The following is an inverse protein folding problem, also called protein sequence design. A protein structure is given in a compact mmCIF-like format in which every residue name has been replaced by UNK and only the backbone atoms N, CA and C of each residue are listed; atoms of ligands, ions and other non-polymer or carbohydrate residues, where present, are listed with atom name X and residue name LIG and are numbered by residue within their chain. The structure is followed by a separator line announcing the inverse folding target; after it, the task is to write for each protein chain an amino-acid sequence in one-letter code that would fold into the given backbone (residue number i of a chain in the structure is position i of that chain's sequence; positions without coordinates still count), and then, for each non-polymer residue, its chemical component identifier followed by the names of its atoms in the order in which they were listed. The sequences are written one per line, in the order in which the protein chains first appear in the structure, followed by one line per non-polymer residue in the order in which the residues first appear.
data_IF_013501908605
#
_entry.id   IF_013501908605
#
_cell.length_a   1.000
_cell.length_b   1.000
_cell.length_c   1.000
_cell.angle_alpha   90.00
_cell.angle_beta   90.00
_cell.angle_gamma   90.00
#
_symmetry.space_group_name_H-M   'P 1'
#
loop_
_entity.id
_entity.type
_entity.pdbx_description
1 polymer ?
#
# COMPACT_ATOMS: atom_id res chain seq x y z
N UNK A 1 22.78 52.68 8.44
CA UNK A 1 21.79 53.48 9.31
C UNK A 1 20.86 52.16 9.91
N UNK A 2 20.92 52.75 11.61
CA UNK A 2 20.04 51.64 12.51
C UNK A 2 18.16 52.14 12.58
N UNK A 3 17.64 51.77 12.38
CA UNK A 3 16.47 52.37 12.36
C UNK A 3 15.58 51.11 13.75
N UNK A 4 15.23 51.94 15.24
CA UNK A 4 15.12 51.51 16.44
C UNK A 4 13.70 52.12 16.25
N UNK A 5 13.18 51.36 16.69
CA UNK A 5 11.33 51.83 16.93
C UNK A 5 10.36 50.56 17.05
N UNK A 6 9.19 50.11 17.33
CA UNK A 6 8.82 50.45 19.12
C UNK A 6 7.95 49.39 19.47
N UNK A 7 7.90 48.65 20.32
CA UNK A 7 7.23 47.66 20.99
C UNK A 7 6.37 48.27 21.28
N UNK A 8 4.97 47.68 20.87
CA UNK A 8 3.56 48.50 21.92
C UNK A 8 3.19 46.99 22.23
N UNK A 9 2.77 47.30 23.73
CA UNK A 9 2.71 46.12 24.71
C UNK A 9 0.96 46.74 25.05
N UNK A 10 -0.28 46.12 24.89
CA UNK A 10 -1.32 46.24 25.30
C UNK A 10 -1.46 44.69 26.16
N UNK A 11 -1.76 44.91 27.10
CA UNK A 11 -2.82 43.72 28.16
C UNK A 11 -4.02 44.42 28.74
N UNK A 12 -4.90 44.41 28.64
CA UNK A 12 -6.25 44.50 29.50
C UNK A 12 -7.15 42.96 29.23
N UNK A 13 -7.88 43.05 30.43
CA UNK A 13 -8.69 41.95 31.00
C UNK A 13 -10.20 41.82 30.26
N UNK A 14 -10.37 40.37 30.09
CA UNK A 14 -11.80 40.19 30.60
C UNK A 14 -13.06 40.80 29.77
N UNK A 15 -13.98 40.12 29.83
CA UNK A 15 -14.55 39.23 30.52
C UNK A 15 -14.73 37.54 30.22
N UNK A 16 -14.54 36.47 31.43
CA UNK A 16 -14.83 35.35 30.87
C UNK A 16 -16.52 35.11 30.67
N UNK A 17 -17.19 35.04 29.45
CA UNK A 17 -18.16 34.73 29.01
C UNK A 17 -18.30 32.73 29.22
N UNK A 18 -18.70 32.56 30.56
CA UNK A 18 -18.96 30.82 30.62
C UNK A 18 -20.58 30.55 29.71
N UNK A 19 -20.03 29.80 28.62
CA UNK A 19 -21.49 29.02 27.94
C UNK A 19 -21.58 27.45 28.18
N UNK A 20 -22.15 27.01 28.70
CA UNK A 20 -22.69 25.90 28.93
C UNK A 20 -22.08 24.82 28.19
N UNK A 21 -21.69 23.35 28.21
CA UNK A 21 -21.93 22.55 27.28
C UNK A 21 -23.17 22.32 27.19
N UNK A 22 -23.74 22.17 25.94
CA UNK A 22 -25.20 21.60 25.34
C UNK A 22 -24.01 20.91 24.30
N UNK A 23 -23.89 19.18 24.51
CA UNK A 23 -23.78 18.42 23.70
C UNK A 23 -25.27 18.51 22.65
N UNK A 24 -25.15 19.36 21.90
CA UNK A 24 -25.61 18.97 20.94
C UNK A 24 -25.65 17.58 19.83
N UNK A 25 -25.74 16.86 20.24
CA UNK A 25 -26.04 15.32 19.34
C UNK A 25 -25.99 15.73 17.82
N UNK A 26 -24.73 15.06 17.22
CA UNK A 26 -24.57 15.03 15.73
C UNK A 26 -25.99 14.43 14.96
N UNK A 27 -26.76 14.26 15.35
CA UNK A 27 -28.11 13.86 14.87
C UNK A 27 -29.05 14.80 14.34
N UNK A 28 -29.20 15.95 15.31
CA UNK A 28 -30.01 17.14 14.63
C UNK A 28 -29.30 17.92 13.69
N UNK A 29 -28.02 18.27 13.15
CA UNK A 29 -27.34 18.34 12.42
C UNK A 29 -27.78 18.23 11.00
N UNK A 30 -27.31 16.73 11.04
CA UNK A 30 -28.50 16.12 9.41
C UNK A 30 -29.98 16.39 9.17
N UNK A 31 -30.47 16.18 10.34
CA UNK A 31 -32.19 16.87 10.64
C UNK A 31 -32.57 18.04 10.04
N UNK A 32 -31.31 18.96 10.14
CA UNK A 32 -31.50 20.58 10.30
C UNK A 32 -30.99 20.52 8.53
N UNK A 33 -30.12 19.75 7.77
CA UNK A 33 -29.85 20.04 6.78
C UNK A 33 -30.67 18.91 5.24
N UNK A 34 -31.65 18.18 5.87
CA UNK A 34 -32.24 17.73 5.26
C UNK A 34 -33.66 18.05 4.53
N UNK A 35 -33.82 19.16 4.97
CA UNK A 35 -35.36 19.87 4.81
C UNK A 35 -34.92 21.06 3.87
N UNK A 36 -33.12 21.48 3.74
CA UNK A 36 -32.78 22.38 2.86
C UNK A 36 -32.59 22.38 1.12
N UNK A 37 -33.29 23.31 0.48
CA UNK A 37 -33.17 23.28 -1.14
C UNK A 37 -31.81 23.02 -1.74
N UNK A 38 -31.91 22.21 -2.85
CA UNK A 38 -30.35 21.75 -3.70
C UNK A 38 -29.83 23.32 -3.68
N UNK A 39 -30.25 24.59 -3.50
CA UNK A 39 -29.35 25.53 -3.73
C UNK A 39 -29.17 25.87 -2.70
N UNK A 40 -29.46 26.23 -1.15
CA UNK A 40 -29.12 26.77 -0.58
C UNK A 40 -27.89 25.39 -0.01
N UNK A 41 -27.93 24.08 0.06
CA UNK A 41 -26.83 23.22 0.35
C UNK A 41 -25.78 23.77 -0.74
N UNK A 42 -25.58 23.86 -2.20
CA UNK A 42 -24.82 24.37 -2.68
C UNK A 42 -24.03 25.73 -2.37
N UNK A 43 -24.89 26.93 -2.17
CA UNK A 43 -24.52 27.97 -1.39
C UNK A 43 -23.51 27.99 -0.30
N UNK A 44 -24.22 27.24 0.66
CA UNK A 44 -23.36 26.23 1.88
C UNK A 44 -22.22 26.05 1.31
N UNK A 45 -21.64 25.15 0.89
CA UNK A 45 -20.51 24.83 0.24
C UNK A 45 -19.48 25.46 -0.93
N UNK A 46 -19.84 26.82 -0.85
CA UNK A 46 -19.30 28.06 -0.88
C UNK A 46 -18.44 28.58 -0.19
N UNK A 47 -19.34 28.85 1.55
CA UNK A 47 -18.79 29.33 2.24
C UNK A 47 -17.53 28.50 3.49
N UNK A 48 -17.64 27.08 3.12
CA UNK A 48 -16.85 26.77 3.75
C UNK A 48 -15.55 26.08 3.06
N UNK A 49 -14.08 26.34 4.14
CA UNK A 49 -13.28 25.66 3.77
C UNK A 49 -13.24 23.95 3.20
N UNK A 50 -13.05 23.61 1.89
CA UNK A 50 -13.64 22.32 1.38
C UNK A 50 -12.88 21.17 1.82
N UNK A 51 -11.80 20.89 2.69
CA UNK A 51 -11.88 20.35 3.82
C UNK A 51 -12.63 19.56 4.73
N UNK A 52 -13.07 21.28 5.75
CA UNK A 52 -14.39 20.59 6.54
C UNK A 52 -15.88 19.99 5.73
N UNK A 53 -15.64 20.57 5.11
CA UNK A 53 -17.36 20.41 4.21
C UNK A 53 -17.26 18.72 4.14
N UNK A 54 -16.20 18.63 3.52
CA UNK A 54 -15.84 16.40 3.27
C UNK A 54 -15.90 15.91 4.29
N UNK A 55 -15.57 16.29 5.97
CA UNK A 55 -15.67 15.54 6.87
C UNK A 55 -17.25 15.25 7.35
N UNK A 56 -18.36 16.54 7.25
CA UNK A 56 -18.91 16.79 7.44
C UNK A 56 -20.23 16.04 6.80
N UNK A 57 -20.06 15.71 5.39
CA UNK A 57 -20.63 14.99 4.61
C UNK A 57 -20.34 13.17 4.79
N UNK A 58 -19.05 13.32 4.03
CA UNK A 58 -18.78 12.25 4.44
C UNK A 58 -18.70 11.86 5.76
N UNK A 59 -20.16 11.53 6.54
CA UNK A 59 -19.96 11.10 7.72
C UNK A 59 -19.00 9.76 8.54
N UNK A 60 -18.64 10.11 9.74
CA UNK A 60 -17.25 9.28 10.35
C UNK A 60 -17.62 7.31 10.25
N UNK A 61 -17.38 7.26 9.01
CA UNK A 61 -16.89 5.74 8.33
C UNK A 61 -15.68 5.24 9.29
N UNK A 62 -15.33 4.46 9.55
CA UNK A 62 -14.04 4.18 9.99
C UNK A 62 -13.60 4.03 8.53
N UNK A 63 -12.51 5.18 8.67
CA UNK A 63 -11.58 4.80 7.58
C UNK A 63 -10.54 3.90 8.23
N UNK A 64 -10.70 2.89 7.25
CA UNK A 64 -9.54 1.97 6.84
C UNK A 64 -8.34 2.91 7.00
N UNK A 65 -7.95 3.27 7.76
CA UNK A 65 -6.17 3.44 8.04
C UNK A 65 -5.22 2.66 6.97
N UNK A 66 -5.04 2.99 5.82
CA UNK A 66 -4.35 2.49 4.83
C UNK A 66 -3.00 2.56 5.51
N UNK A 67 -2.10 1.26 5.28
CA UNK A 67 -0.58 1.39 6.38
C UNK A 67 -0.12 2.68 5.86
N UNK A 68 -0.51 3.32 6.78
CA UNK A 68 0.70 4.82 6.85
C UNK A 68 1.93 4.21 7.15
N UNK A 69 2.88 4.36 5.96
CA UNK A 69 4.48 4.02 5.57
C UNK A 69 5.08 4.50 6.52
N UNK A 70 5.39 3.77 7.42
CA UNK A 70 6.34 3.97 8.76
C UNK A 70 7.38 4.61 8.81
N UNK A 71 6.95 6.20 9.14
CA UNK A 71 7.37 7.24 8.96
C UNK A 71 9.17 6.99 9.50
N UNK A 72 10.57 7.20 8.45
CA UNK A 72 11.33 6.80 9.00
C UNK A 72 12.25 7.41 9.80
N UNK A 73 12.25 7.49 11.20
CA UNK A 73 12.68 8.58 12.09
C UNK A 73 13.95 7.47 12.34
N UNK A 74 15.34 8.39 11.71
CA UNK A 74 16.38 8.28 11.95
C UNK A 74 17.15 8.43 13.43
N UNK A 75 16.22 7.75 14.52
CA UNK A 75 16.83 7.60 16.16
C UNK A 75 17.93 6.77 15.85
N UNK A 76 18.38 6.62 16.78
CA UNK A 76 19.63 5.49 16.63
C UNK A 76 19.49 4.64 18.09
N UNK A 77 18.74 5.07 18.38
CA UNK A 77 18.03 4.43 20.35
C UNK A 77 16.78 3.93 20.16
N UNK A 78 16.53 3.72 19.35
CA UNK A 78 15.06 2.67 18.82
C UNK A 78 15.04 1.93 18.25
N UNK A 79 15.59 0.41 18.49
CA UNK A 79 15.58 -0.73 18.25
C UNK A 79 14.47 -0.89 17.50
N UNK A 80 14.41 -0.80 15.94
CA UNK A 80 13.14 -1.71 15.42
C UNK A 80 13.29 -3.14 15.27
N UNK A 81 12.06 -3.77 16.06
CA UNK A 81 11.90 -5.23 16.07
C UNK A 81 11.53 -5.49 14.77
N UNK A 82 12.40 -6.29 13.90
CA UNK A 82 12.14 -6.81 12.63
C UNK A 82 10.95 -7.72 12.84
N UNK A 83 10.95 -8.42 13.90
CA UNK A 83 10.24 -9.84 13.88
C UNK A 83 8.87 -9.16 14.01
N UNK A 84 7.87 -8.32 14.71
CA UNK A 84 6.91 -7.97 14.90
C UNK A 84 6.43 -7.72 13.01
N UNK A 85 6.44 -7.02 12.71
CA UNK A 85 6.42 -7.14 11.06
C UNK A 85 6.31 -8.22 9.92
N UNK A 86 6.95 -9.52 10.43
CA UNK A 86 6.69 -10.49 9.29
C UNK A 86 5.86 -11.20 9.90
N UNK A 87 4.33 -10.98 9.32
CA UNK A 87 3.27 -11.37 8.92
C UNK A 87 3.66 -13.42 9.34
N UNK A 88 2.91 -13.77 10.45
CA UNK A 88 3.19 -15.53 10.28
C UNK A 88 2.34 -15.88 9.12
N UNK A 89 2.61 -17.31 8.92
CA UNK A 89 2.37 -17.64 7.48
C UNK A 89 0.55 -18.66 8.15
N UNK A 90 -0.78 -17.91 7.79
CA UNK A 90 -2.13 -18.64 8.31
C UNK A 90 -1.88 -20.42 8.13
N UNK A 91 -1.04 -20.77 7.66
CA UNK A 91 -1.02 -22.26 7.84
C UNK A 91 0.34 -22.38 7.79
N UNK A 92 0.44 -24.17 8.85
CA UNK A 92 1.80 -24.64 8.83
C UNK A 92 2.46 -25.16 7.30
N UNK A 93 3.62 -24.88 6.60
CA UNK A 93 4.07 -25.40 5.76
C UNK A 93 3.76 -26.93 5.89
N UNK A 94 2.89 -27.99 5.39
CA UNK A 94 3.20 -29.17 5.11
C UNK A 94 3.91 -29.67 4.33
N UNK A 95 4.96 -30.58 5.12
CA UNK A 95 6.63 -31.25 4.04
C UNK A 95 5.97 -31.60 3.07
N UNK A 96 6.45 -30.88 1.62
CA UNK A 96 6.26 -30.66 0.56
C UNK A 96 6.96 -32.32 0.13
N UNK A 97 5.48 -33.26 -0.06
CA UNK A 97 6.25 -34.82 -1.01
C UNK A 97 6.84 -34.66 -1.90
N UNK A 98 8.00 -35.26 -1.91
CA UNK A 98 8.92 -35.12 -2.99
C UNK A 98 8.23 -36.09 -4.25
N UNK A 99 8.74 -35.10 -5.22
CA UNK A 99 8.88 -35.35 -6.37
C UNK A 99 9.07 -36.56 -6.70
N UNK A 100 10.22 -37.14 -6.09
CA UNK A 100 11.46 -38.38 -6.81
C UNK A 100 10.42 -39.42 -6.17
N UNK A 101 9.42 -39.01 -4.97
CA UNK A 101 8.45 -40.25 -4.29
C UNK A 101 7.25 -40.87 -5.33
N UNK A 102 6.79 -39.67 -6.01
CA UNK A 102 5.74 -39.55 -6.49
C UNK A 102 6.42 -40.67 -8.54
N UNK A 103 7.10 -40.10 -8.63
CA UNK A 103 7.99 -40.78 -10.15
C UNK A 103 8.32 -42.09 -9.53
N UNK A 104 8.80 -42.47 -8.38
CA UNK A 104 8.38 -43.57 -8.16
C UNK A 104 7.50 -44.83 -8.05
N UNK A 105 6.31 -44.21 -7.43
CA UNK A 105 4.53 -44.43 -7.44
C UNK A 105 4.71 -45.01 -8.76
N UNK A 106 4.87 -43.77 -9.81
CA UNK A 106 4.46 -43.97 -11.50
C UNK A 106 5.39 -45.31 -11.92
N UNK A 107 6.63 -45.55 -12.01
CA UNK A 107 7.05 -46.14 -12.34
C UNK A 107 6.59 -47.98 -11.50
N UNK A 108 5.57 -48.12 -10.75
CA UNK A 108 5.38 -49.11 -10.36
C UNK A 108 3.74 -49.42 -10.84
N UNK A 109 3.02 -48.21 -10.76
CA UNK A 109 1.44 -48.51 -11.72
C UNK A 109 1.97 -48.09 -13.53
N UNK A 110 1.65 -49.03 -13.92
CA UNK A 110 1.96 -49.27 -15.76
C UNK A 110 0.92 -48.60 -16.68
N UNK A 111 -0.36 -49.00 -15.75
CA UNK A 111 -1.68 -48.34 -16.38
C UNK A 111 -2.46 -48.25 -15.61
N UNK A 112 -3.46 -47.45 -15.44
CA UNK A 112 -4.72 -47.30 -14.45
C UNK A 112 -5.01 -45.75 -14.23
N UNK A 113 -5.86 -45.87 -13.35
CA UNK A 113 -6.51 -44.60 -12.64
C UNK A 113 -5.08 -43.68 -12.20
N UNK A 114 -4.83 -44.50 -11.17
CA UNK A 114 -3.40 -44.46 -10.09
C UNK A 114 -2.52 -43.91 -11.01
N UNK A 115 -2.02 -44.40 -11.99
CA UNK A 115 -1.25 -43.63 -12.93
C UNK A 115 -0.63 -42.36 -13.37
N UNK A 116 -2.65 -42.47 -13.70
CA UNK A 116 -3.13 -40.99 -14.52
C UNK A 116 -2.89 -39.56 -13.26
N UNK A 117 -3.52 -40.06 -12.15
CA UNK A 117 -3.22 -39.10 -10.99
C UNK A 117 -2.43 -39.02 -10.87
N UNK A 118 -1.39 -39.72 -10.57
CA UNK A 118 0.01 -39.52 -10.23
C UNK A 118 0.75 -38.93 -11.28
N UNK A 119 0.47 -39.27 -12.47
CA UNK A 119 0.96 -38.47 -13.99
C UNK A 119 1.04 -37.43 -13.80
N UNK A 120 -0.67 -36.58 -13.22
CA UNK A 120 -1.41 -35.39 -12.95
C UNK A 120 -0.61 -34.43 -12.09
N UNK A 121 -0.55 -35.55 -10.91
CA UNK A 121 0.04 -34.95 -9.51
C UNK A 121 1.83 -34.41 -10.12
N UNK A 122 2.70 -34.80 -10.54
CA UNK A 122 4.08 -34.47 -10.70
C UNK A 122 3.85 -33.80 -11.99
N UNK A 123 2.99 -33.24 -12.64
CA UNK A 123 3.06 -32.02 -13.68
C UNK A 123 2.30 -30.98 -12.75
N UNK A 124 1.67 -30.94 -12.12
CA UNK A 124 1.29 -29.75 -11.49
C UNK A 124 2.51 -29.12 -10.71
N UNK A 125 2.98 -30.25 -10.30
CA UNK A 125 4.53 -30.61 -9.05
C UNK A 125 5.52 -29.78 -9.54
N UNK A 126 5.50 -29.76 -11.00
CA UNK A 126 6.79 -29.64 -11.53
C UNK A 126 6.14 -28.32 -12.51
N UNK A 127 5.51 -27.94 -12.92
CA UNK A 127 4.29 -26.61 -13.04
C UNK A 127 4.52 -25.49 -11.67
N UNK A 128 4.23 -25.86 -10.54
CA UNK A 128 4.19 -25.06 -9.08
C UNK A 128 5.97 -25.07 -8.96
N UNK A 129 6.76 -25.61 -9.17
CA UNK A 129 8.21 -25.30 -9.24
C UNK A 129 9.04 -24.43 -9.85
N UNK A 130 8.35 -24.43 -11.36
CA UNK A 130 8.96 -23.55 -12.45
C UNK A 130 7.79 -21.80 -12.23
N UNK A 131 6.82 -22.32 -11.50
CA UNK A 131 6.18 -20.55 -11.47
C UNK A 131 7.00 -20.01 -10.29
N UNK A 132 7.10 -20.79 -9.09
CA UNK A 132 8.14 -19.72 -8.28
C UNK A 132 9.46 -19.57 -8.83
N UNK A 133 10.41 -20.64 -9.58
CA UNK A 133 11.44 -20.05 -9.69
C UNK A 133 11.48 -18.86 -10.81
N UNK A 134 10.64 -18.89 -11.66
CA UNK A 134 10.20 -17.79 -12.37
C UNK A 134 9.92 -16.68 -12.03
N UNK A 135 8.88 -16.45 -10.55
CA UNK A 135 9.25 -15.68 -9.87
C UNK A 135 9.84 -15.05 -9.03
N UNK A 136 11.13 -16.15 -8.61
CA UNK A 136 12.00 -15.53 -8.02
C UNK A 136 13.15 -14.61 -9.00
N UNK A 137 13.36 -15.44 -10.35
CA UNK A 137 14.15 -14.65 -11.09
C UNK A 137 13.43 -13.72 -11.56
N UNK A 138 12.09 -13.33 -11.66
CA UNK A 138 11.39 -11.81 -12.24
C UNK A 138 12.17 -10.63 -11.15
N UNK A 139 12.18 -11.16 -9.58
CA UNK A 139 12.30 -10.55 -8.20
C UNK A 139 14.11 -9.99 -8.43
N UNK A 140 14.62 -11.54 -8.80
CA UNK A 140 16.19 -11.45 -8.88
C UNK A 140 16.26 -9.73 -10.08
N UNK A 141 15.78 -10.06 -11.00
CA UNK A 141 16.28 -9.18 -12.02
C UNK A 141 15.47 -7.77 -11.93
N UNK A 142 14.51 -7.43 -11.55
CA UNK A 142 14.00 -6.46 -11.05
C UNK A 142 14.76 -5.72 -9.75
N UNK A 143 15.46 -6.50 -8.84
CA UNK A 143 16.73 -5.99 -7.93
C UNK A 143 17.43 -5.77 -8.20
N UNK A 144 18.12 -6.35 -9.26
CA UNK A 144 19.51 -6.36 -10.08
C UNK A 144 19.23 -4.86 -11.05
N UNK A 145 18.37 -4.61 -11.49
CA UNK A 145 17.78 -3.38 -12.22
C UNK A 145 18.09 -2.54 -11.21
N UNK A 146 17.09 -2.46 -10.26
CA UNK A 146 17.06 -1.07 -9.36
C UNK A 146 18.40 -0.98 -8.68
N UNK A 147 19.78 -2.00 -8.06
CA UNK A 147 20.84 -1.66 -7.69
C UNK A 147 21.24 -1.21 -8.78
N UNK A 148 21.77 -1.31 -10.06
CA UNK A 148 22.31 -0.53 -11.41
C UNK A 148 21.78 0.77 -11.57
N UNK A 149 20.13 0.80 -11.57
CA UNK A 149 19.83 2.34 -11.30
C UNK A 149 20.61 3.02 -9.94
N UNK A 150 20.47 2.70 -8.85
CA UNK A 150 21.07 3.24 -7.77
C UNK A 150 23.07 3.44 -7.86
N UNK A 151 23.15 2.37 -8.20
CA UNK A 151 25.15 2.40 -8.61
C UNK A 151 25.08 3.76 -9.56
N UNK A 152 24.34 3.89 -11.07
CA UNK A 152 24.43 5.02 -11.49
C UNK A 152 24.03 6.33 -11.38
N UNK A 153 22.63 6.62 -10.10
CA UNK A 153 22.86 7.78 -9.44
C UNK A 153 23.62 7.85 -8.54
N UNK A 154 24.52 6.78 -8.03
CA UNK A 154 25.99 7.63 -7.37
C UNK A 154 27.19 7.73 -7.70
N UNK A 155 27.23 7.65 -8.87
CA UNK A 155 27.97 8.63 -9.78
C UNK A 155 27.40 10.04 -10.65
N UNK A 156 26.13 10.22 -9.75
CA UNK A 156 25.80 11.99 -10.44
C UNK A 156 24.78 11.78 -11.66
N UNK A 157 24.47 10.51 -12.25
CA UNK A 157 23.88 10.28 -13.33
C UNK A 157 22.24 10.76 -13.07
N UNK A 158 21.05 11.22 -13.40
CA UNK A 158 19.78 11.80 -13.03
C UNK A 158 18.67 10.15 -13.06
N UNK A 159 18.53 9.87 -12.32
CA UNK A 159 17.47 8.40 -12.30
C UNK A 159 16.51 8.46 -13.29
N UNK A 160 16.55 7.81 -14.34
CA UNK A 160 15.11 7.10 -15.65
C UNK A 160 14.29 6.30 -15.12
N UNK A 161 13.35 7.36 -14.54
CA UNK A 161 12.25 5.94 -14.52
C UNK A 161 11.50 5.68 -15.83
N UNK A 162 11.41 4.77 -16.46
CA UNK A 162 10.72 4.02 -17.66
C UNK A 162 9.51 3.90 -16.61
N UNK A 163 7.93 4.44 -17.52
CA UNK A 163 6.46 4.04 -17.33
C UNK A 163 6.33 2.86 -17.83
N UNK A 164 5.26 2.10 -17.00
CA UNK A 164 4.59 0.84 -16.83
C UNK A 164 4.38 0.64 -18.41
N UNK A 165 4.24 1.50 -19.05
CA UNK A 165 4.05 1.68 -20.40
C UNK A 165 4.32 1.40 -21.26
N UNK A 166 5.84 2.21 -21.28
CA UNK A 166 7.19 1.75 -21.76
C UNK A 166 7.90 0.55 -21.28
N UNK A 167 7.81 0.39 -20.26
CA UNK A 167 8.68 -0.99 -19.83
C UNK A 167 7.96 -1.86 -20.55
N UNK A 168 6.51 -2.39 -20.64
CA UNK A 168 5.53 -3.17 -21.40
C UNK A 168 5.75 -3.21 -23.04
N UNK A 169 6.38 -1.89 -23.68
CA UNK A 169 6.56 -2.13 -25.29
C UNK A 169 8.27 -2.41 -25.03
N UNK A 170 8.89 -2.13 -24.28
CA UNK A 170 10.23 -2.77 -24.47
C UNK A 170 10.10 -4.26 -24.45
N UNK A 171 9.34 -5.19 -22.97
CA UNK A 171 8.96 -6.26 -23.28
C UNK A 171 9.19 -7.06 -24.58
N UNK A 172 7.90 -6.05 -25.09
CA UNK A 172 7.05 -6.75 -26.30
C UNK A 172 8.34 -6.52 -27.69
N UNK A 173 8.38 -5.53 -27.53
CA UNK A 173 10.03 -4.85 -28.70
C UNK A 173 11.03 -6.27 -28.66
N UNK A 174 11.59 -6.83 -27.40
CA UNK A 174 12.21 -8.02 -26.96
C UNK A 174 11.69 -9.64 -27.41
N UNK A 175 10.52 -9.59 -27.12
CA UNK A 175 9.80 -10.79 -27.85
C UNK A 175 10.02 -10.83 -29.27
N UNK A 176 9.58 -9.69 -29.78
CA UNK A 176 9.82 -9.66 -31.39
C UNK A 176 11.11 -9.76 -32.31
N UNK A 177 11.92 -9.05 -31.33
CA UNK A 177 13.56 -9.40 -31.73
C UNK A 177 13.67 -10.83 -31.69
N UNK A 178 13.18 -11.96 -31.06
CA UNK A 178 13.61 -13.41 -30.65
C UNK A 178 13.02 -14.24 -31.88
N UNK A 179 12.22 -13.61 -32.65
CA UNK A 179 11.29 -14.14 -33.75
C UNK A 179 11.69 -13.99 -35.29
#
# INVERSE_FOLDING_TARGET
MRKAGSRARAEAEGPHRAMEGGEVTGDRLKADTSDMSFEELLRLQGQGRPKAHKQLVAGNSTRTRSPQQPVCVADKHRPLEMSAKVRVPFLRQVVPISKKLVKKQLKKHRSGEEHDKLQQLLQRMEQQEMAQQERKQQQELRLALKQERRAQAQQGHRPYFLKKSEQRQLALAEKFKEL
#
